data_IF_596938322802
#
_entry.id   IF_596938322802
#
_cell.length_a   1.000
_cell.length_b   1.000
_cell.length_c   1.000
_cell.angle_alpha   90.00
_cell.angle_beta   90.00
_cell.angle_gamma   90.00
#
_symmetry.space_group_name_H-M   'P 1'
#
loop_
_entity.id
_entity.type
_entity.pdbx_description
1 polymer ?
#
# COMPACT_ATOMS: atom_id res chain seq x y z
N UNK A 1 -10.59 9.89 -2.60
CA UNK A 1 -9.44 9.60 -2.94
C UNK A 1 -9.41 8.57 -1.72
N UNK A 2 -8.89 7.25 -1.77
CA UNK A 2 -8.72 6.26 -1.05
C UNK A 2 -7.13 6.09 -0.62
N UNK A 3 -7.05 6.86 0.55
CA UNK A 3 -5.71 6.25 1.34
C UNK A 3 -5.37 4.97 1.82
N UNK A 4 -4.37 4.11 2.22
CA UNK A 4 -4.03 2.57 2.56
C UNK A 4 -2.71 2.54 2.84
N UNK A 5 -2.63 2.29 4.14
CA UNK A 5 -0.77 1.76 4.31
C UNK A 5 -1.02 0.12 4.62
N UNK A 6 0.80 -0.25 4.57
CA UNK A 6 0.68 -1.53 5.06
C UNK A 6 1.09 -1.59 5.91
N UNK A 7 0.24 -3.02 6.96
CA UNK A 7 0.76 -2.83 8.86
C UNK A 7 0.83 -1.88 9.62
N UNK A 8 -0.10 -0.63 8.96
CA UNK A 8 -0.52 0.42 9.98
C UNK A 8 -1.22 0.11 11.02
N UNK A 9 -1.11 0.34 12.13
CA UNK A 9 -1.92 -0.17 13.31
C UNK A 9 -2.63 1.01 14.06
N UNK A 10 -3.44 0.66 14.74
CA UNK A 10 -4.41 1.59 15.69
C UNK A 10 -3.77 1.89 16.71
N UNK A 11 -3.02 3.30 17.23
CA UNK A 11 -2.96 3.53 18.09
C UNK A 11 -3.78 4.73 18.65
N UNK A 12 -4.43 4.90 20.42
CA UNK A 12 -4.89 5.65 21.27
C UNK A 12 -4.23 7.39 20.62
N UNK A 13 -2.89 7.42 21.26
CA UNK A 13 -2.18 8.52 20.75
C UNK A 13 -0.70 7.63 20.68
N UNK A 14 -0.17 9.30 19.31
CA UNK A 14 1.00 8.38 19.15
C UNK A 14 2.64 9.03 20.27
N UNK A 15 3.15 8.35 20.30
CA UNK A 15 4.85 9.08 21.31
C UNK A 15 4.95 10.03 21.56
N UNK A 16 4.92 10.45 22.42
CA UNK A 16 5.36 12.26 22.73
C UNK A 16 6.39 12.64 22.12
N UNK A 17 6.14 13.72 21.27
CA UNK A 17 6.86 14.05 20.46
C UNK A 17 6.60 14.59 18.85
N UNK A 18 6.27 12.83 18.93
CA UNK A 18 5.80 12.68 17.50
C UNK A 18 4.50 13.39 16.51
N UNK A 19 4.94 13.65 16.02
CA UNK A 19 3.77 14.46 14.65
C UNK A 19 3.76 13.91 13.14
N UNK A 20 2.20 13.93 12.88
CA UNK A 20 1.95 13.32 11.65
C UNK A 20 0.52 14.22 11.13
N UNK A 21 1.20 15.30 10.42
CA UNK A 21 0.53 16.49 10.35
C UNK A 21 -0.44 15.77 9.69
N UNK A 22 -0.57 14.69 8.80
CA UNK A 22 -1.68 14.43 7.21
C UNK A 22 -2.61 13.85 8.17
N UNK A 23 -2.20 12.36 9.37
CA UNK A 23 -3.04 11.86 9.87
C UNK A 23 -3.83 12.89 10.77
N UNK A 24 -2.84 13.96 11.72
CA UNK A 24 -3.64 14.66 12.92
C UNK A 24 -5.03 15.89 11.72
N UNK A 25 -4.73 16.24 10.75
CA UNK A 25 -5.81 16.66 9.82
C UNK A 25 -6.80 15.39 9.57
N UNK A 26 -6.68 14.79 9.34
CA UNK A 26 -7.69 13.75 8.46
C UNK A 26 -8.91 13.24 9.75
N UNK A 27 -7.71 13.13 11.13
CA UNK A 27 -8.45 12.96 12.13
C UNK A 27 -9.61 14.23 12.57
N UNK A 28 -8.75 15.37 12.69
CA UNK A 28 -9.49 16.59 12.84
C UNK A 28 -10.98 17.19 11.56
N UNK A 29 -10.52 16.77 10.79
CA UNK A 29 -11.36 17.19 9.46
C UNK A 29 -12.43 16.06 9.29
N UNK A 30 -12.19 14.86 9.55
CA UNK A 30 -13.50 13.60 9.07
C UNK A 30 -13.87 12.87 10.62
N UNK A 31 -14.33 11.72 10.05
CA UNK A 31 -14.96 10.58 10.89
C UNK A 31 -14.37 9.31 11.52
N UNK A 32 -13.63 9.51 12.46
CA UNK A 32 -12.63 8.48 12.96
C UNK A 32 -13.96 6.99 13.94
N UNK A 33 -13.76 5.53 13.35
CA UNK A 33 -13.55 4.28 13.49
C UNK A 33 -13.09 4.22 14.81
N UNK A 34 -13.22 3.73 15.77
CA UNK A 34 -12.44 2.95 16.79
C UNK A 34 -12.56 1.68 17.37
N UNK A 35 -13.16 1.01 16.33
CA UNK A 35 -13.17 -0.22 16.48
C UNK A 35 -12.98 -0.73 14.91
N UNK A 36 -12.72 -0.51 14.47
CA UNK A 36 -12.50 -1.16 12.89
C UNK A 36 -11.45 -2.58 13.11
N UNK A 37 -11.73 -3.59 12.10
CA UNK A 37 -11.01 -4.87 12.15
C UNK A 37 -10.94 -5.46 11.32
N UNK A 38 -9.94 -5.69 10.38
CA UNK A 38 -9.32 -6.51 8.88
C UNK A 38 -9.83 -7.82 8.96
N UNK A 39 -10.23 -7.92 7.98
CA UNK A 39 -10.82 -9.27 7.59
C UNK A 39 -9.97 -10.57 7.77
N UNK A 40 -8.94 -10.27 7.15
CA UNK A 40 -7.48 -11.05 7.77
C UNK A 40 -6.37 -10.49 8.04
N UNK A 41 -5.45 -11.25 8.73
CA UNK A 41 -4.34 -10.32 9.08
C UNK A 41 -2.89 -10.63 7.88
N UNK A 42 -3.43 -11.04 6.69
CA UNK A 42 -2.30 -11.00 5.84
C UNK A 42 -2.89 -10.07 4.43
N UNK A 43 -1.58 -9.70 3.57
CA UNK A 43 -1.73 -8.49 3.33
C UNK A 43 -2.41 -8.87 1.88
N UNK A 44 -2.50 -9.99 0.99
CA UNK A 44 -3.01 -10.24 -0.05
C UNK A 44 -4.60 -10.35 0.16
N UNK A 45 -4.74 -11.24 1.14
CA UNK A 45 -6.21 -11.61 1.97
C UNK A 45 -7.18 -10.42 2.55
N UNK A 46 -5.99 -9.64 2.84
CA UNK A 46 -7.01 -8.06 3.36
C UNK A 46 -7.23 -7.39 2.22
N UNK A 47 -6.33 -7.06 1.35
CA UNK A 47 -6.57 -6.27 0.50
C UNK A 47 -7.60 -6.74 -0.70
N UNK A 48 -7.76 -8.14 -0.57
CA UNK A 48 -8.82 -8.91 -1.45
C UNK A 48 -10.17 -8.71 -1.09
N UNK A 49 -10.23 -8.70 0.02
CA UNK A 49 -11.50 -8.35 0.92
C UNK A 49 -11.90 -6.90 0.92
N UNK A 50 -10.65 -6.20 1.08
CA UNK A 50 -11.35 -4.38 0.83
C UNK A 50 -11.40 -4.26 -0.55
N UNK A 51 -10.82 -4.60 -1.53
CA UNK A 51 -11.00 -4.62 -2.88
C UNK A 51 -12.05 -4.87 -3.60
N UNK A 52 -12.92 -6.36 -2.93
CA UNK A 52 -13.94 -6.45 -3.51
C UNK A 52 -15.23 -6.65 -2.68
N UNK A 53 -14.88 -6.58 -1.51
CA UNK A 53 -16.26 -6.75 -0.39
C UNK A 53 -16.48 -8.12 0.06
N UNK A 54 -15.82 -8.66 -0.35
CA UNK A 54 -16.51 -10.08 -0.32
C UNK A 54 -14.86 -11.03 0.50
N UNK A 55 -14.92 -11.94 1.15
CA UNK A 55 -14.32 -12.92 2.04
C UNK A 55 -13.88 -13.48 1.34
N UNK A 56 -12.65 -14.10 1.93
CA UNK A 56 -11.22 -14.90 1.42
C UNK A 56 -12.37 -16.27 0.67
N UNK A 57 -12.80 -16.70 1.31
CA UNK A 57 -13.40 -18.19 0.56
C UNK A 57 -14.40 -17.63 -0.89
N UNK A 58 -14.57 -16.31 -0.81
CA UNK A 58 -15.63 -15.94 -2.16
C UNK A 58 -14.40 -15.34 -2.94
N UNK A 59 -13.36 -14.63 -2.81
CA UNK A 59 -12.22 -13.80 -3.20
C UNK A 59 -11.15 -14.93 -3.66
N UNK A 60 -10.88 -16.14 -3.19
CA UNK A 60 -10.15 -17.06 -3.56
C UNK A 60 -8.78 -16.51 -3.06
N UNK A 61 -8.25 -15.55 -2.37
CA UNK A 61 -6.86 -14.93 -2.10
C UNK A 61 -6.47 -15.19 -0.58
N UNK A 62 -6.25 -16.44 -0.16
CA UNK A 62 -5.73 -17.31 1.11
C UNK A 62 -4.62 -17.09 1.75
N UNK A 63 -3.86 -16.72 0.53
CA UNK A 63 -2.12 -16.58 1.50
C UNK A 63 -1.69 -15.56 0.52
N UNK A 64 -0.36 -15.26 1.00
CA UNK A 64 0.01 -13.89 0.23
C UNK A 64 0.49 -14.44 -1.29
N UNK A 65 0.47 -13.09 -2.00
CA UNK A 65 0.28 -14.08 -3.35
C UNK A 65 2.20 -14.25 -3.95
N UNK A 66 3.15 -14.08 -3.29
CA UNK A 66 4.33 -14.63 -2.95
C UNK A 66 4.71 -16.02 -3.15
N UNK A 67 3.13 -16.44 -2.50
CA UNK A 67 3.88 -17.94 -2.48
C UNK A 67 3.85 -18.80 -3.42
N UNK A 68 4.29 -19.35 -4.34
CA UNK A 68 4.62 -20.07 -5.06
C UNK A 68 3.11 -21.07 -6.05
N UNK A 69 2.45 -21.36 -4.58
CA UNK A 69 0.81 -22.03 -5.41
C UNK A 69 -0.17 -21.27 -5.38
N UNK A 70 0.18 -19.45 -4.64
CA UNK A 70 -1.15 -18.79 -4.97
C UNK A 70 -1.34 -17.63 -6.19
N UNK A 71 -2.40 -18.23 -6.70
CA UNK A 71 -2.62 -17.64 -8.01
C UNK A 71 -3.02 -16.18 -7.93
N UNK A 72 -2.81 -14.93 -9.13
CA UNK A 72 -3.43 -13.72 -9.27
C UNK A 72 -4.92 -14.15 -8.78
N UNK A 73 -5.34 -12.78 -8.55
CA UNK A 73 -7.02 -12.54 -7.71
C UNK A 73 -7.22 -12.21 -9.17
N UNK A 74 -8.29 -13.57 -9.66
CA UNK A 74 -9.27 -13.61 -10.42
C UNK A 74 -10.12 -12.02 -11.18
N UNK A 75 -9.88 -12.00 -12.52
CA UNK A 75 -10.61 -10.91 -12.85
C UNK A 75 -12.33 -10.92 -13.19
N UNK A 76 -12.11 -11.82 -13.06
CA UNK A 76 -13.77 -12.18 -12.96
C UNK A 76 -14.48 -12.20 -11.87
N UNK A 77 -13.70 -11.83 -10.56
CA UNK A 77 -14.51 -10.96 -9.09
C UNK A 77 -14.46 -9.43 -9.47
N UNK A 78 -15.52 -8.80 -9.54
CA UNK A 78 -15.62 -7.08 -9.66
C UNK A 78 -14.91 -6.73 -8.38
N UNK A 79 -13.93 -5.65 -8.61
CA UNK A 79 -13.57 -5.13 -7.65
C UNK A 79 -14.10 -3.62 -7.20
N UNK A 80 -14.37 -2.92 -6.60
CA UNK A 80 -14.30 -1.41 -6.47
C UNK A 80 -14.24 -0.74 -7.15
N UNK A 81 -13.10 -0.60 -7.73
CA UNK A 81 -12.93 -0.10 -9.39
C UNK A 81 -13.81 -0.03 -10.47
N UNK A 82 -13.88 -1.45 -10.23
CA UNK A 82 -15.54 -1.47 -11.43
C UNK A 82 -16.69 -1.49 -11.40
N UNK A 83 -16.86 -1.58 -9.90
CA UNK A 83 -17.89 -0.64 -9.44
C UNK A 83 -17.97 0.56 -9.65
N UNK A 84 -17.36 1.51 -9.58
CA UNK A 84 -16.80 2.78 -9.86
C UNK A 84 -16.89 3.58 -11.32
N UNK A 85 -16.28 2.71 -11.91
CA UNK A 85 -16.65 2.84 -13.53
C UNK A 85 -17.79 2.72 -13.96
N UNK A 86 -18.75 1.55 -13.12
CA UNK A 86 -20.40 1.56 -13.63
C UNK A 86 -21.22 3.11 -13.20
N UNK A 87 -21.08 3.37 -12.18
CA UNK A 87 -20.90 4.28 -11.88
C UNK A 87 -20.61 5.84 -11.95
N UNK A 88 -19.52 5.69 -13.24
CA UNK A 88 -19.31 6.44 -13.90
C UNK A 88 -17.64 7.20 -13.91
N UNK A 89 -17.08 6.64 -12.62
CA UNK A 89 -15.76 7.46 -12.17
C UNK A 89 -14.44 6.84 -13.06
N UNK A 90 -13.44 8.24 -13.28
CA UNK A 90 -12.49 7.37 -13.63
C UNK A 90 -11.65 7.00 -12.93
N UNK A 91 -11.37 6.36 -12.69
CA UNK A 91 -10.45 5.19 -11.65
C UNK A 91 -9.41 5.03 -11.75
N UNK A 92 -8.51 5.22 -10.50
CA UNK A 92 -6.69 5.74 -11.17
C UNK A 92 -6.36 4.64 -9.61
N UNK A 93 -5.17 4.26 -9.75
CA UNK A 93 -4.35 3.28 -8.30
C UNK A 93 -2.71 3.72 -8.60
N UNK A 94 -2.16 3.67 -7.44
CA UNK A 94 -1.41 4.16 -7.12
C UNK A 94 -0.31 3.19 -5.93
N UNK A 95 0.73 2.94 -6.20
CA UNK A 95 1.50 1.81 -5.07
C UNK A 95 1.28 0.39 -5.08
N UNK A 96 1.15 -0.47 -3.67
CA UNK A 96 1.50 -1.44 -3.59
C UNK A 96 -0.22 -2.24 -4.04
N UNK A 97 -0.06 -3.18 -5.21
CA UNK A 97 -1.28 -4.06 -5.46
C UNK A 97 -0.87 -4.80 -4.50
N UNK A 98 -0.17 -5.83 -4.82
CA UNK A 98 0.02 -7.31 -3.84
C UNK A 98 -1.05 -8.41 -4.25
N UNK A 99 -2.06 -8.47 -5.11
CA UNK A 99 -2.79 -9.21 -5.31
C UNK A 99 -2.70 -10.34 -6.70
N UNK A 100 -1.67 -9.93 -7.20
CA UNK A 100 -1.03 -11.25 -8.52
C UNK A 100 0.79 -10.15 -8.27
N UNK A 101 1.01 -11.73 -7.67
CA UNK A 101 2.96 -11.81 -7.83
C UNK A 101 3.24 -10.98 -9.37
N UNK A 102 2.96 -11.40 -10.30
CA UNK A 102 3.62 -11.14 -11.76
C UNK A 102 3.71 -9.54 -11.78
N UNK A 103 2.78 -8.53 -11.08
CA UNK A 103 3.55 -7.31 -10.83
C UNK A 103 4.83 -7.02 -10.51
N UNK A 104 5.51 -8.12 -9.57
CA UNK A 104 6.79 -7.99 -8.67
C UNK A 104 7.86 -8.53 -9.86
N UNK A 105 7.31 -9.54 -10.63
CA UNK A 105 8.31 -10.47 -11.60
C UNK A 105 8.67 -9.92 -12.72
N UNK A 106 8.11 -8.92 -13.49
CA UNK A 106 8.12 -8.52 -14.87
C UNK A 106 9.14 -7.28 -14.32
N UNK A 107 10.12 -6.87 -15.47
CA UNK A 107 11.27 -6.11 -15.52
C UNK A 107 10.29 -5.02 -15.58
N UNK A 108 11.18 -3.49 -15.23
CA UNK A 108 10.23 -2.18 -15.47
C UNK A 108 9.96 -1.31 -17.09
N UNK A 109 9.93 -2.39 -17.86
CA UNK A 109 10.00 -1.86 -19.53
C UNK A 109 8.50 -1.61 -19.72
N UNK A 110 7.49 -2.71 -19.03
CA UNK A 110 6.10 -1.96 -19.30
C UNK A 110 5.43 -1.44 -18.72
N UNK A 111 4.18 -0.12 -18.90
CA UNK A 111 3.08 0.02 -18.16
C UNK A 111 2.07 -0.98 -18.14
N UNK A 112 2.17 -1.19 -16.61
CA UNK A 112 1.39 -2.63 -16.12
C UNK A 112 -0.51 -2.10 -16.03
N UNK A 113 -0.98 -0.87 -16.63
CA UNK A 113 -2.56 -0.75 -16.96
C UNK A 113 -3.23 -1.14 -17.61
N UNK A 114 -2.36 -2.19 -18.41
CA UNK A 114 -3.65 -2.65 -19.30
C UNK A 114 -4.24 -4.31 -18.20
N UNK A 115 -3.28 -4.65 -17.10
CA UNK A 115 -3.40 -5.87 -16.49
C UNK A 115 -4.69 -5.05 -15.18
N UNK A 116 -4.12 -3.80 -14.44
CA UNK A 116 -5.06 -3.23 -13.54
C UNK A 116 -6.19 -2.47 -14.39
N UNK A 117 -6.45 -2.54 -15.58
CA UNK A 117 -7.52 -1.57 -16.32
C UNK A 117 -8.67 -3.23 -16.01
N UNK A 118 -8.37 -4.07 -16.23
CA UNK A 118 -8.83 -6.10 -15.90
C UNK A 118 -9.39 -5.56 -14.59
N UNK A 119 -8.89 -5.13 -13.48
CA UNK A 119 -9.06 -5.09 -12.22
C UNK A 119 -9.63 -3.75 -12.13
N UNK A 120 -10.26 -2.75 -12.83
CA UNK A 120 -10.94 -1.58 -12.91
C UNK A 120 -10.77 -0.31 -12.24
N UNK A 121 -9.19 -0.19 -12.67
CA UNK A 121 -8.23 1.08 -12.06
C UNK A 121 -7.93 1.05 -13.30
N UNK A 122 -7.39 2.38 -13.77
CA UNK A 122 -6.95 3.07 -14.77
C UNK A 122 -5.49 3.56 -14.58
N UNK A 123 -4.69 4.31 -15.33
CA UNK A 123 -3.50 4.81 -14.63
C UNK A 123 -2.63 4.36 -13.43
N UNK A 124 -2.12 3.27 -13.97
CA UNK A 124 -1.51 2.36 -13.02
C UNK A 124 0.00 2.26 -13.75
N UNK A 125 1.26 2.87 -12.62
CA UNK A 125 2.87 2.85 -13.39
C UNK A 125 3.30 3.05 -12.18
N UNK A 126 4.79 3.25 -12.54
CA UNK A 126 6.05 2.31 -11.60
C UNK A 126 6.23 3.68 -10.33
N UNK A 127 7.01 2.96 -9.64
CA UNK A 127 7.43 1.11 -8.67
C UNK A 127 5.77 1.00 -7.95
N UNK A 128 5.61 -0.51 -8.53
CA UNK A 128 3.72 -0.87 -8.11
C UNK A 128 4.10 -1.56 -7.45
N UNK A 129 5.12 -2.62 -7.18
CA UNK A 129 5.04 -3.51 -6.03
C UNK A 129 6.26 -3.69 -6.07
N UNK A 130 6.75 -2.98 -5.27
CA UNK A 130 7.94 -3.38 -4.44
C UNK A 130 7.57 -4.16 -3.33
N UNK A 131 7.71 -5.44 -3.51
CA UNK A 131 7.79 -6.41 -2.53
C UNK A 131 8.90 -6.02 -0.98
N UNK A 132 8.30 -5.90 0.30
CA UNK A 132 8.25 -5.41 1.25
C UNK A 132 9.73 -6.34 1.82
N UNK A 133 10.89 -5.88 0.98
CA UNK A 133 12.47 -5.72 1.05
C UNK A 133 12.75 -4.77 2.38
N UNK A 134 13.87 -5.12 3.14
CA UNK A 134 14.33 -4.14 4.26
C UNK A 134 14.16 -2.81 3.25
N UNK A 135 13.96 -1.59 4.21
CA UNK A 135 13.81 -0.60 3.54
C UNK A 135 12.86 0.00 2.33
N UNK A 136 11.99 -0.88 2.27
CA UNK A 136 11.06 -1.16 0.41
C UNK A 136 10.28 0.18 0.69
N UNK A 137 9.18 0.57 1.64
CA UNK A 137 8.54 1.38 2.19
C UNK A 137 9.44 3.00 1.91
N UNK A 138 10.38 3.03 2.46
CA UNK A 138 11.23 4.28 2.48
C UNK A 138 12.08 4.57 1.67
N UNK A 139 12.08 3.71 0.22
CA UNK A 139 12.48 3.90 -0.79
C UNK A 139 11.58 4.43 -2.13
N UNK A 140 10.62 3.27 -1.63
CA UNK A 140 9.68 3.84 -2.83
C UNK A 140 8.03 4.79 -2.28
N UNK A 141 7.53 4.68 -1.46
CA UNK A 141 6.97 5.58 -0.52
C UNK A 141 6.81 7.32 -1.33
N UNK A 142 8.16 7.87 -1.40
CA UNK A 142 8.36 9.02 -1.98
C UNK A 142 8.05 9.46 -3.43
N UNK A 143 7.87 7.92 -4.25
CA UNK A 143 7.50 8.14 -5.69
C UNK A 143 6.12 7.70 -5.86
N UNK A 144 5.74 6.63 -4.57
CA UNK A 144 4.31 6.60 -4.73
C UNK A 144 3.32 7.93 -4.87
N UNK A 145 3.95 8.44 -2.96
CA UNK A 145 3.55 10.17 -3.01
C UNK A 145 3.75 10.90 -4.22
N UNK A 146 4.56 11.14 -4.99
CA UNK A 146 5.01 12.17 -5.63
C UNK A 146 4.28 11.39 -7.16
N UNK A 147 3.75 9.69 -7.04
CA UNK A 147 2.94 9.78 -8.45
C UNK A 147 1.50 10.15 -8.34
N UNK A 148 0.65 9.83 -7.54
CA UNK A 148 -0.11 10.47 -6.72
C UNK A 148 -0.51 11.54 -6.60
N UNK A 149 0.46 12.71 -6.52
CA UNK A 149 0.52 14.52 -6.69
C UNK A 149 0.49 14.76 -7.76
N UNK A 150 1.24 14.42 -8.68
CA UNK A 150 1.19 14.62 -10.35
C UNK A 150 -0.28 14.30 -10.96
N UNK A 151 -0.69 13.10 -10.66
CA UNK A 151 -2.11 12.65 -10.89
C UNK A 151 -2.82 13.61 -10.60
N UNK A 152 -3.02 14.03 -9.22
CA UNK A 152 -3.93 15.06 -8.67
C UNK A 152 -3.68 16.43 -9.66
N UNK A 153 -3.09 16.88 -9.89
CA UNK A 153 -2.59 18.09 -10.44
C UNK A 153 -2.73 18.00 -12.26
N UNK A 154 -2.34 16.68 -12.94
CA UNK A 154 -2.34 16.63 -14.31
C UNK A 154 -3.63 15.76 -14.94
N UNK A 155 -4.33 15.20 -13.92
CA UNK A 155 -5.43 14.48 -14.21
C UNK A 155 -6.84 14.48 -13.39
N UNK A 156 -6.81 14.35 -11.83
CA UNK A 156 -7.47 14.86 -11.40
C UNK A 156 -8.55 16.45 -11.06
N UNK A 157 -7.49 16.98 -11.00
CA UNK A 157 -8.12 18.49 -11.01
C UNK A 157 -8.36 19.33 -12.33
N UNK A 158 -8.09 18.43 -13.53
CA UNK A 158 -9.04 18.71 -14.95
C UNK A 158 -10.33 18.28 -15.00
N UNK A 159 -10.03 16.91 -14.44
CA UNK A 159 -11.75 15.76 -14.45
C UNK A 159 -12.64 16.76 -13.68
N UNK A 160 -11.72 17.31 -12.54
CA UNK A 160 -13.30 17.76 -11.59
C UNK A 160 -13.53 19.61 -12.02
N UNK A 161 -12.67 20.24 -12.78
CA UNK A 161 -13.01 21.64 -13.12
C UNK A 161 -14.31 21.06 -14.43
N UNK A 162 -14.00 20.10 -15.21
CA UNK A 162 -15.02 19.85 -16.18
C UNK A 162 -15.85 18.64 -15.75
N UNK A 163 -16.45 18.71 -14.21
CA UNK A 163 -17.46 17.76 -13.31
C UNK A 163 -17.54 16.72 -13.66
N UNK A 164 -16.01 15.88 -14.03
CA UNK A 164 -16.29 14.70 -13.98
C UNK A 164 -15.77 13.58 -12.73
N UNK A 165 -16.63 13.02 -12.29
CA UNK A 165 -15.80 12.00 -11.33
C UNK A 165 -14.72 11.36 -11.31
N UNK A 166 -13.90 11.29 -9.89
CA UNK A 166 -12.63 10.37 -10.48
C UNK A 166 -12.93 9.56 -9.03
N UNK A 167 -12.07 8.77 -8.94
CA UNK A 167 -11.52 7.79 -7.78
C UNK A 167 -10.14 7.66 -7.78
N UNK A 168 -9.00 8.02 -6.65
CA UNK A 168 -8.13 7.82 -6.99
C UNK A 168 -7.47 6.95 -5.11
N UNK A 169 -7.05 5.49 -5.76
CA UNK A 169 -6.38 4.14 -4.81
C UNK A 169 -5.40 4.80 -4.78
N UNK A 170 -4.67 5.64 -3.51
CA UNK A 170 -3.04 5.25 -3.18
C UNK A 170 -2.65 4.53 -1.73
N UNK A 171 -1.94 3.21 -2.20
CA UNK A 171 -1.51 2.38 -1.54
C UNK A 171 -0.05 2.45 -1.22
N UNK A 172 0.28 2.80 -0.13
CA UNK A 172 1.32 3.25 1.06
C UNK A 172 2.27 1.59 1.32
N UNK A 173 3.25 1.58 1.40
CA UNK A 173 4.05 -0.13 2.07
C UNK A 173 4.57 0.38 3.38
N UNK A 174 5.01 1.81 4.19
CA UNK A 174 5.31 1.82 5.35
C UNK A 174 3.99 2.10 6.07
N UNK A 175 4.07 1.36 7.31
CA UNK A 175 5.16 0.94 7.76
C UNK A 175 5.64 -0.38 7.50
N UNK A 176 5.24 -1.08 6.83
CA UNK A 176 5.83 -2.69 6.85
C UNK A 176 7.58 -2.90 6.58
N UNK A 177 8.04 -2.01 6.45
CA UNK A 177 9.59 -1.97 6.63
C UNK A 177 10.36 -2.68 7.88
N UNK A 178 9.35 -2.70 8.95
CA UNK A 178 9.29 -3.00 10.32
C UNK A 178 9.48 -4.65 10.44
N UNK A 179 8.99 -5.23 9.50
CA UNK A 179 9.48 -6.35 9.39
C UNK A 179 10.91 -7.00 9.12
N UNK A 180 11.27 -6.42 8.73
CA UNK A 180 12.95 -6.15 8.71
C UNK A 180 13.83 -5.53 9.41
N UNK A 181 13.55 -4.63 10.14
CA UNK A 181 14.04 -3.22 11.22
C UNK A 181 14.87 -4.53 12.29
N UNK A 182 16.02 -3.62 12.01
CA UNK A 182 17.50 -4.37 13.16
C UNK A 182 17.30 -3.74 14.42
N UNK A 183 16.78 -4.74 15.19
CA UNK A 183 17.21 -3.69 16.90
C UNK A 183 18.45 -4.31 17.35
N UNK A 184 19.05 -5.29 16.74
CA UNK A 184 20.46 -5.69 17.69
C UNK A 184 21.15 -4.53 18.02
N UNK A 185 22.16 -4.54 19.32
CA UNK A 185 23.03 -3.44 19.91
C UNK A 185 24.22 -3.56 18.72
N UNK A 186 24.79 -2.68 19.00
CA UNK A 186 26.11 -3.04 17.82
C UNK A 186 27.17 -3.44 18.21
N UNK A 187 27.33 -4.46 17.15
CA UNK A 187 27.96 -6.01 17.14
C UNK A 187 27.63 -7.17 17.71
N UNK A 188 26.00 -7.42 18.07
CA UNK A 188 25.19 -8.20 18.40
C UNK A 188 24.86 -8.88 17.23
N UNK A 189 24.01 -9.44 16.82
CA UNK A 189 23.48 -10.73 15.62
C UNK A 189 22.38 -11.45 16.49
N UNK A 190 21.88 -11.16 17.30
CA UNK A 190 19.78 -11.59 17.97
C UNK A 190 18.90 -11.77 16.93
N UNK A 191 18.56 -10.83 16.19
CA UNK A 191 17.80 -11.28 14.87
C UNK A 191 18.50 -11.41 14.09
N UNK A 192 19.42 -10.80 13.35
CA UNK A 192 20.14 -11.27 12.12
C UNK A 192 21.01 -11.83 12.22
N UNK A 193 20.58 -13.41 12.55
CA UNK A 193 21.32 -14.48 12.71
C UNK A 193 22.14 -14.93 11.69
N UNK A 194 22.36 -14.37 10.05
CA UNK A 194 22.95 -14.57 9.10
C UNK A 194 22.04 -15.43 8.13
N UNK A 195 20.80 -16.29 8.68
CA UNK A 195 19.83 -17.30 8.79
C UNK A 195 18.64 -17.10 7.94
N UNK A 196 18.06 -15.65 8.16
CA UNK A 196 17.11 -15.11 7.40
C UNK A 196 17.24 -15.05 6.14
N UNK A 197 15.69 -15.19 5.71
CA UNK A 197 15.46 -15.48 4.39
C UNK A 197 16.15 -14.02 3.41
N UNK A 198 15.81 -13.01 4.28
CA UNK A 198 15.94 -11.51 3.86
C UNK A 198 16.99 -10.49 5.13
N UNK A 199 18.00 -10.30 4.78
CA UNK A 199 19.00 -9.10 5.62
C UNK A 199 18.16 -8.41 6.45
N UNK A 200 18.28 -7.96 7.73
CA UNK A 200 17.73 -7.05 8.73
C UNK A 200 18.52 -5.30 8.49
N UNK A 201 17.82 -4.75 8.26
CA UNK A 201 18.44 -3.24 8.05
C UNK A 201 18.10 -2.38 8.98
N UNK A 202 19.38 -1.39 9.09
CA UNK A 202 19.06 -0.53 10.53
C UNK A 202 18.31 0.94 10.13
N UNK A 203 17.97 1.33 10.92
CA UNK A 203 17.45 2.84 10.51
C UNK A 203 18.32 3.53 9.11
N UNK A 204 17.36 3.71 8.19
CA UNK A 204 17.98 5.15 7.38
C UNK A 204 19.12 6.35 8.40
N UNK A 205 19.90 6.46 7.38
CA UNK A 205 20.93 7.89 8.06
C UNK A 205 20.30 8.92 7.74
N UNK A 206 19.34 9.19 8.28
CA UNK A 206 18.56 10.92 7.82
C UNK A 206 17.41 11.17 9.33
N UNK A 207 17.85 12.75 9.32
CA UNK A 207 17.32 13.29 10.30
C UNK A 207 16.08 12.83 11.51
N UNK A 208 15.02 12.22 10.90
CA UNK A 208 13.97 12.01 10.75
C UNK A 208 13.90 10.35 11.85
N UNK A 209 14.70 9.23 11.38
CA UNK A 209 15.49 8.35 12.10
C UNK A 209 16.65 8.28 13.14
N UNK A 210 16.85 9.58 13.46
CA UNK A 210 17.86 9.70 14.06
C UNK A 210 17.17 10.31 14.98
N UNK A 211 16.03 11.09 15.49
CA UNK A 211 15.43 11.98 16.38
C UNK A 211 14.73 10.64 17.64
N UNK A 212 15.11 10.71 18.72
CA UNK A 212 14.48 10.27 19.55
C UNK A 212 13.26 11.06 20.43
N UNK A 213 12.41 10.15 20.78
CA UNK A 213 11.19 10.26 21.24
C UNK A 213 11.37 9.60 22.67
N UNK A 214 10.83 10.61 23.62
CA UNK A 214 10.79 10.18 24.95
C UNK A 214 9.74 9.76 25.83
#
# INVERSE_FOLDING_TARGET
MFVFTDQERYFDAWPAGISLPGHERLATSGVSFGQHYCAATMCTSSRAVMLTGLQTPDNGMFENADMPYVKAMSTSVPTIGHLLRRAGYYTAYKGKWHLDAEFNREPVTHVLTERMDAYGFSDFGFPVDSLAHDLGGYTTDAVIGGTAQSWLRDTGRPMADERKPWALFVSLINPHDIMYFNTDEPGEHVQDTGKLLMQAARAPEQAVYQQKWN
#
